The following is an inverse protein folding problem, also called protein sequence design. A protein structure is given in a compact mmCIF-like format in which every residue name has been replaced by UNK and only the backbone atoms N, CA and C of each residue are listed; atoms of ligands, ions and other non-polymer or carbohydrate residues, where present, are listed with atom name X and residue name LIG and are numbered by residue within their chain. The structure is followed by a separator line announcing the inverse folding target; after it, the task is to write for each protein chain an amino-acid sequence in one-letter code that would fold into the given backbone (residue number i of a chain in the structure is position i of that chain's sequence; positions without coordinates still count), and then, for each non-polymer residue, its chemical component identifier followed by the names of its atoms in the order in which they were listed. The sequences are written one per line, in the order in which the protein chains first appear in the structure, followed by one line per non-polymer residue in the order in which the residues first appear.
data_IF_041421475521
#
_entry.id   IF_041421475521
#
_cell.length_a   1.000
_cell.length_b   1.000
_cell.length_c   1.000
_cell.angle_alpha   90.00
_cell.angle_beta   90.00
_cell.angle_gamma   90.00
#
_symmetry.space_group_name_H-M   'P 1'
#
loop_
_entity.id
_entity.type
_entity.pdbx_description
1 polymer ?
#
# COMPACT_ATOMS: atom_id res chain seq x y z
N UNK A 1 29.80 38.78 -1.84
CA UNK A 1 30.58 38.09 -3.03
C UNK A 1 29.30 37.51 -3.93
N UNK A 2 29.11 37.47 -5.34
CA UNK A 2 28.85 37.13 -6.16
C UNK A 2 28.77 35.65 -6.10
N UNK A 3 27.80 34.65 -6.74
CA UNK A 3 28.00 33.39 -6.31
C UNK A 3 28.86 32.93 -7.51
N UNK A 4 28.93 33.21 -8.88
CA UNK A 4 30.11 33.20 -9.30
C UNK A 4 31.37 33.09 -9.32
N UNK A 5 31.96 34.23 -7.88
CA UNK A 5 32.96 34.34 -7.81
C UNK A 5 33.15 33.51 -6.53
N UNK A 6 31.95 32.86 -6.34
CA UNK A 6 32.28 31.86 -4.69
C UNK A 6 32.35 30.40 -5.45
N UNK A 7 31.91 29.57 -6.53
CA UNK A 7 32.29 29.11 -7.59
C UNK A 7 33.55 28.73 -7.61
N UNK A 8 34.29 29.73 -8.61
CA UNK A 8 35.76 30.13 -9.10
C UNK A 8 36.47 29.73 -7.84
N UNK A 9 36.52 30.25 -6.77
CA UNK A 9 37.55 29.94 -5.67
C UNK A 9 37.32 28.89 -4.70
N UNK A 10 36.18 28.63 -4.65
CA UNK A 10 35.38 27.33 -3.80
C UNK A 10 34.99 25.70 -4.96
N UNK A 11 35.42 26.14 -6.32
CA UNK A 11 34.80 24.76 -7.06
C UNK A 11 33.69 24.25 -6.46
N UNK A 12 32.78 24.99 -5.51
CA UNK A 12 31.72 23.78 -4.65
C UNK A 12 30.43 25.64 -5.57
N UNK A 13 28.95 24.91 -5.58
CA UNK A 13 27.73 25.50 -5.65
C UNK A 13 27.48 25.92 -4.55
N UNK A 14 26.64 27.10 -3.91
CA UNK A 14 26.32 27.41 -2.71
C UNK A 14 25.46 26.67 -2.53
N UNK A 15 25.53 26.01 -1.34
CA UNK A 15 24.50 25.19 -0.34
C UNK A 15 23.08 26.15 -1.04
N UNK A 16 21.88 24.70 -1.47
CA UNK A 16 20.81 24.90 -1.61
C UNK A 16 19.82 25.47 -0.58
N UNK A 17 19.56 26.32 -0.25
CA UNK A 17 18.67 26.85 0.61
C UNK A 17 17.10 26.16 0.73
N UNK A 18 16.93 25.68 -0.26
CA UNK A 18 15.26 25.03 -0.11
C UNK A 18 15.62 23.43 0.10
N UNK A 19 14.65 22.71 1.08
CA UNK A 19 15.25 21.36 1.65
C UNK A 19 15.24 20.58 0.01
N UNK A 20 15.94 19.80 0.07
CA UNK A 20 15.57 18.31 -1.01
C UNK A 20 14.60 17.57 -0.33
N UNK A 21 13.92 17.36 0.09
CA UNK A 21 12.66 16.66 0.69
C UNK A 21 11.91 17.26 0.44
N UNK A 22 10.55 17.31 -0.80
CA UNK A 22 9.33 17.87 -0.86
C UNK A 22 8.66 16.57 0.06
N UNK A 23 7.88 17.43 0.94
CA UNK A 23 6.95 16.03 1.55
C UNK A 23 5.57 15.14 0.34
N UNK A 24 5.71 13.87 0.86
CA UNK A 24 5.03 13.27 0.32
C UNK A 24 3.33 13.91 -0.60
N UNK A 25 3.06 13.54 -1.73
CA UNK A 25 1.45 13.95 -1.81
C UNK A 25 0.70 13.24 -1.26
N UNK A 26 -0.09 14.37 -0.06
CA UNK A 26 -0.99 13.55 0.34
C UNK A 26 -2.03 12.86 -0.31
N UNK A 27 -2.24 11.54 0.15
CA UNK A 27 -2.95 10.63 -0.05
C UNK A 27 -5.00 11.64 -0.74
N UNK A 28 -4.98 11.15 -1.73
CA UNK A 28 -6.37 11.44 -2.29
C UNK A 28 -7.30 10.83 -1.38
N UNK A 29 -8.08 12.12 -1.04
CA UNK A 29 -9.22 12.10 -0.46
C UNK A 29 -10.86 10.89 -0.41
N UNK A 30 -10.09 10.62 -1.84
CA UNK A 30 -11.04 9.21 -1.89
C UNK A 30 -10.65 7.51 -1.40
N UNK A 31 -9.65 7.89 -1.71
CA UNK A 31 -8.14 6.95 -0.74
C UNK A 31 -8.72 7.00 0.88
N UNK A 32 -8.53 7.94 1.69
CA UNK A 32 -8.70 8.20 2.57
C UNK A 32 -10.40 7.11 3.35
N UNK A 33 -11.27 8.19 2.21
CA UNK A 33 -12.68 7.32 2.75
C UNK A 33 -12.36 5.96 2.44
N UNK A 34 -12.22 5.36 1.52
CA UNK A 34 -12.32 3.56 1.39
C UNK A 34 -11.29 3.10 2.29
N UNK A 35 -10.22 3.49 2.89
CA UNK A 35 -9.55 2.95 3.51
C UNK A 35 -10.28 3.02 5.17
N UNK A 36 -10.99 4.00 5.22
CA UNK A 36 -11.67 4.75 6.82
C UNK A 36 -12.95 3.00 6.68
N UNK A 37 -13.34 3.23 5.30
CA UNK A 37 -15.22 2.71 4.90
C UNK A 37 -14.49 0.92 5.43
N UNK A 38 -13.54 0.76 4.37
CA UNK A 38 -13.31 -0.99 4.68
C UNK A 38 -12.61 -1.26 6.29
N UNK A 39 -12.27 -0.65 7.49
CA UNK A 39 -11.93 -0.41 8.18
C UNK A 39 -12.90 -0.96 9.46
N UNK A 40 -14.12 0.08 9.14
CA UNK A 40 -15.34 -0.22 10.06
C UNK A 40 -16.36 -1.38 9.53
N UNK A 41 -15.97 -1.33 7.99
CA UNK A 41 -17.01 -2.58 7.35
C UNK A 41 -16.15 -3.79 8.19
N UNK A 42 -14.92 -4.29 8.26
CA UNK A 42 -14.20 -5.12 8.78
C UNK A 42 -14.27 -5.37 9.99
N UNK A 43 -14.71 -4.51 11.22
CA UNK A 43 -14.45 -4.01 12.63
C UNK A 43 -16.24 -4.81 12.65
N UNK A 44 -17.48 -4.08 11.69
CA UNK A 44 -18.44 -4.62 12.42
C UNK A 44 -18.71 -6.21 11.87
N UNK A 45 -17.99 -6.73 10.83
CA UNK A 45 -18.60 -8.12 10.78
C UNK A 45 -17.58 -8.84 11.66
N UNK A 46 -16.58 -8.60 12.54
CA UNK A 46 -15.21 -9.05 13.00
C UNK A 46 -14.80 -9.78 12.37
N UNK A 47 -14.45 -9.54 11.16
CA UNK A 47 -13.22 -9.63 10.44
C UNK A 47 -11.69 -9.73 10.82
N UNK A 48 -11.30 -10.84 11.27
CA UNK A 48 -9.56 -10.24 11.92
C UNK A 48 -8.78 -9.60 10.86
N UNK A 49 -8.08 -8.90 10.73
CA UNK A 49 -7.34 -7.37 9.52
C UNK A 49 -5.81 -7.10 10.57
N UNK A 50 -5.05 -6.43 10.03
CA UNK A 50 -3.85 -5.67 10.23
C UNK A 50 -4.08 -4.47 9.30
N UNK A 51 -3.81 -3.56 9.73
CA UNK A 51 -4.05 -1.89 8.94
C UNK A 51 -2.13 -1.84 8.74
N UNK A 52 -2.07 -1.03 7.13
CA UNK A 52 -0.94 -1.02 6.54
C UNK A 52 0.21 -1.99 7.07
N UNK A 53 -0.06 -3.26 7.12
CA UNK A 53 0.71 -4.31 6.90
C UNK A 53 1.96 -4.64 6.15
N UNK A 54 3.03 -4.70 7.16
CA UNK A 54 4.80 -4.97 6.71
C UNK A 54 5.04 -6.04 6.77
N UNK A 55 4.83 -7.32 5.34
CA UNK A 55 5.20 -8.58 5.60
C UNK A 55 6.21 -8.89 5.16
N UNK A 56 7.21 -7.93 5.46
CA UNK A 56 8.84 -7.93 5.14
C UNK A 56 9.45 -7.17 5.75
N UNK A 57 9.93 -7.33 6.89
CA UNK A 57 10.78 -6.16 8.04
C UNK A 57 11.94 -5.51 7.54
N UNK A 58 12.54 -6.40 6.35
CA UNK A 58 13.80 -5.80 6.02
C UNK A 58 13.47 -4.68 4.32
N UNK A 59 12.20 -4.53 3.80
CA UNK A 59 11.87 -3.62 3.35
C UNK A 59 10.71 -2.74 3.93
N UNK A 60 10.53 -1.66 3.72
CA UNK A 60 9.36 -0.48 4.17
C UNK A 60 8.15 -0.73 3.00
N UNK A 61 8.07 -1.74 2.40
CA UNK A 61 6.70 -2.43 1.65
C UNK A 61 5.81 -2.34 2.78
N UNK A 62 4.31 -1.85 2.21
CA UNK A 62 3.40 -2.09 3.02
C UNK A 62 2.02 -2.18 2.08
N UNK A 63 1.07 -3.20 2.68
CA UNK A 63 -0.04 -3.18 2.17
C UNK A 63 -1.43 -2.46 3.08
N UNK A 64 -2.47 -1.93 2.24
CA UNK A 64 -3.25 -1.45 3.04
C UNK A 64 -4.16 -2.06 3.99
N UNK A 65 -4.29 -3.04 3.71
CA UNK A 65 -4.78 -4.54 4.78
C UNK A 65 -4.28 -5.79 4.50
N UNK A 66 -4.28 -6.59 6.01
CA UNK A 66 -4.01 -7.94 5.60
C UNK A 66 -4.94 -8.33 6.24
N UNK A 67 -6.00 -9.20 6.06
CA UNK A 67 -6.82 -10.26 5.82
C UNK A 67 -6.48 -11.56 6.32
N UNK A 68 -6.33 -12.11 7.83
CA UNK A 68 -5.09 -12.91 8.52
C UNK A 68 -6.22 -14.20 8.40
N UNK A 69 -7.10 -14.47 7.90
CA UNK A 69 -7.76 -15.61 7.82
C UNK A 69 -7.53 -15.92 6.39
N UNK A 70 -7.78 -15.08 5.70
CA UNK A 70 -7.18 -15.18 3.89
C UNK A 70 -6.10 -15.68 3.79
N UNK A 71 -5.02 -15.26 4.61
CA UNK A 71 -3.78 -14.68 3.98
C UNK A 71 -3.50 -13.86 2.72
N UNK A 72 -4.49 -13.21 3.19
CA UNK A 72 -4.64 -12.34 1.86
C UNK A 72 -4.38 -10.51 2.16
N UNK A 73 -3.44 -10.23 0.97
CA UNK A 73 -2.92 -8.60 1.09
C UNK A 73 -3.91 -7.75 0.36
N UNK A 74 -4.20 -6.58 1.10
CA UNK A 74 -5.32 -5.79 -0.23
C UNK A 74 -4.58 -4.82 -0.37
N UNK A 75 -4.80 -4.07 -1.34
CA UNK A 75 -4.49 -2.88 -1.96
C UNK A 75 -5.62 -1.61 -2.31
N UNK A 76 -5.67 -0.85 -2.00
CA UNK A 76 -6.16 0.74 -2.50
C UNK A 76 -5.70 1.57 -3.52
N UNK A 77 -6.33 1.54 -4.95
CA UNK A 77 -5.81 2.59 -5.59
C UNK A 77 -6.32 3.71 -5.25
N UNK A 78 -4.29 4.68 -5.08
CA UNK A 78 -4.28 5.53 -5.01
C UNK A 78 -4.08 5.96 -3.52
N UNK A 79 -3.55 4.29 -2.55
CA UNK A 79 -2.56 4.15 -2.01
C UNK A 79 -1.16 5.17 -1.51
N UNK A 80 -0.57 5.75 -0.81
CA UNK A 80 0.25 6.67 -0.93
C UNK A 80 1.61 5.61 -1.04
N UNK A 81 1.65 4.08 -0.67
CA UNK A 81 2.45 3.07 -0.91
C UNK A 81 2.44 2.37 -2.07
N UNK A 82 1.25 2.91 -3.01
CA UNK A 82 1.25 2.32 -4.09
C UNK A 82 2.46 2.76 -5.26
N UNK A 83 3.73 1.44 -5.04
CA UNK A 83 4.80 1.87 -6.12
C UNK A 83 4.44 2.03 -7.92
N UNK A 84 4.83 3.08 -8.31
CA UNK A 84 5.37 3.23 -9.51
C UNK A 84 5.24 4.71 -10.03
N UNK A 85 6.18 5.45 -10.55
CA UNK A 85 6.30 6.15 -11.53
C UNK A 85 7.99 6.12 -11.62
N UNK A 86 8.31 5.57 -12.71
CA UNK A 86 9.95 5.36 -13.39
C UNK A 86 10.24 4.10 -13.20
N UNK A 87 11.17 3.43 -14.41
CA UNK A 87 11.65 1.87 -14.38
C UNK A 87 12.03 1.51 -13.24
N UNK A 88 12.94 2.06 -12.32
CA UNK A 88 13.15 1.22 -11.08
C UNK A 88 12.27 1.39 -10.03
N UNK A 89 11.49 2.32 -10.15
CA UNK A 89 10.16 1.73 -9.12
C UNK A 89 8.96 0.89 -9.32
N UNK A 90 9.40 0.69 -11.10
CA UNK A 90 7.94 -0.12 -11.65
C UNK A 90 9.14 -1.88 -11.17
N UNK A 91 10.75 -1.84 -11.57
CA UNK A 91 11.01 -3.24 -11.24
C UNK A 91 10.96 -3.70 -9.35
N UNK A 92 11.41 -2.33 -8.95
CA UNK A 92 10.52 -2.61 -7.14
C UNK A 92 9.53 -2.85 -6.71
N UNK A 93 8.32 -2.90 -7.48
CA UNK A 93 7.03 -2.73 -7.37
C UNK A 93 6.65 -4.21 -7.95
N UNK A 94 6.96 -5.39 -9.01
CA UNK A 94 7.50 -6.66 -9.23
C UNK A 94 8.46 -7.28 -8.15
N UNK A 95 9.30 -6.83 -7.62
CA UNK A 95 9.86 -7.82 -6.39
C UNK A 95 8.61 -7.95 -4.86
N UNK A 96 8.15 -6.87 -4.93
CA UNK A 96 6.94 -6.83 -3.86
C UNK A 96 5.84 -7.85 -3.85
N UNK A 97 5.64 -8.07 -4.86
CA UNK A 97 4.42 -8.76 -5.36
C UNK A 97 5.25 -9.78 -5.17
N UNK A 98 5.54 -10.51 -6.39
CA UNK A 98 6.12 -11.87 -6.50
C UNK A 98 6.87 -12.32 -4.98
N UNK A 99 7.33 -11.59 -4.08
CA UNK A 99 7.80 -12.03 -2.88
C UNK A 99 6.64 -12.27 -2.34
N UNK A 100 5.75 -11.37 -1.98
CA UNK A 100 4.29 -11.36 -1.07
C UNK A 100 3.68 -12.68 -1.90
N UNK A 101 3.91 -13.59 -3.08
CA UNK A 101 2.99 -14.85 -3.74
C UNK A 101 4.01 -15.73 -2.90
N UNK A 102 5.52 -15.79 -3.10
CA UNK A 102 6.06 -16.60 -2.76
C UNK A 102 6.25 -16.71 -1.28
N UNK A 103 5.95 -16.00 -0.38
CA UNK A 103 5.56 -16.41 1.04
C UNK A 103 4.29 -16.95 1.35
N UNK A 104 3.42 -16.95 0.01
CA UNK A 104 2.07 -17.60 0.29
C UNK A 104 1.21 -16.31 0.45
N UNK A 105 0.93 -15.41 0.35
CA UNK A 105 -0.14 -14.32 0.14
C UNK A 105 -1.05 -14.47 -1.13
N UNK A 106 -1.87 -14.43 -0.88
CA UNK A 106 -3.10 -13.73 -2.00
C UNK A 106 -2.88 -12.03 -2.00
N UNK A 107 -3.07 -11.68 -3.22
CA UNK A 107 -3.09 -10.45 -3.29
C UNK A 107 -3.94 -10.02 -4.12
N UNK A 108 -4.58 -8.51 -4.03
CA UNK A 108 -5.79 -8.20 -4.29
C UNK A 108 -5.78 -6.75 -4.48
N UNK A 109 -6.04 -6.08 -5.62
CA UNK A 109 -6.16 -4.67 -5.52
C UNK A 109 -7.27 -4.20 -5.43
N UNK A 110 -7.76 -2.87 -5.17
CA UNK A 110 -9.46 -2.68 -5.05
C UNK A 110 -9.46 -0.91 -5.55
N UNK A 111 -10.55 -0.46 -6.13
CA UNK A 111 -10.72 0.72 -6.49
C UNK A 111 -11.62 1.29 -5.29
N UNK A 112 -11.29 2.25 -4.69
CA UNK A 112 -11.89 2.81 -3.91
C UNK A 112 -13.50 2.85 -3.61
N UNK A 113 -14.13 2.83 -5.61
CA UNK A 113 -15.45 3.37 -5.08
C UNK A 113 -16.27 1.89 -4.89
N UNK A 114 -15.58 0.66 -5.33
CA UNK A 114 -15.86 -0.65 -4.92
C UNK A 114 -16.09 -0.94 -3.34
N UNK A 115 -15.01 -0.43 -2.92
CA UNK A 115 -14.92 -0.60 -0.95
C UNK A 115 -16.35 0.11 -1.15
N UNK A 116 -16.04 1.36 -1.36
CA UNK A 116 -17.87 2.43 -0.55
C UNK A 116 -19.21 1.91 -1.16
N UNK A 117 -19.19 0.88 -2.07
CA UNK A 117 -20.28 0.52 -2.38
C UNK A 117 -20.75 -0.72 -1.55
N UNK A 118 -19.86 -1.08 -0.76
CA UNK A 118 -19.77 -2.77 -0.07
C UNK A 118 -19.07 -3.96 -0.73
N UNK A 119 -18.64 -3.65 -2.13
CA UNK A 119 -18.38 -4.56 -2.77
C UNK A 119 -17.62 -5.51 -2.07
N UNK A 120 -16.73 -5.11 -2.19
CA UNK A 120 -14.94 -5.50 -1.55
C UNK A 120 -15.92 -6.40 -0.20
N UNK A 121 -16.30 -5.83 0.56
CA UNK A 121 -16.60 -6.61 1.77
C UNK A 121 -17.75 -8.08 1.99
N UNK A 122 -18.55 -7.85 0.56
CA UNK A 122 -19.12 -8.54 0.36
C UNK A 122 -18.08 -9.89 0.04
N UNK A 123 -17.41 -9.80 -1.18
CA UNK A 123 -16.65 -10.61 -1.95
C UNK A 123 -15.46 -11.05 -0.71
N UNK A 124 -14.56 -10.22 0.17
CA UNK A 124 -14.53 -11.34 1.47
C UNK A 124 -14.86 -12.24 2.02
N UNK A 125 -16.15 -11.86 2.55
CA UNK A 125 -17.46 -12.98 3.56
C UNK A 125 -17.15 -13.75 2.58
N UNK A 126 -17.62 -13.78 1.59
CA UNK A 126 -17.65 -15.10 0.14
C UNK A 126 -16.57 -15.85 0.29
N UNK A 127 -14.93 -15.67 -0.04
CA UNK A 127 -13.80 -15.64 0.33
C UNK A 127 -14.11 -16.57 1.70
N UNK A 128 -14.10 -15.97 2.74
CA UNK A 128 -14.28 -16.61 4.18
C UNK A 128 -15.36 -18.03 4.21
N UNK A 129 -16.44 -17.93 3.47
CA UNK A 129 -17.20 -18.44 3.29
C UNK A 129 -16.86 -19.73 2.79
N UNK A 130 -16.29 -20.09 1.47
CA UNK A 130 -15.37 -21.34 0.73
C UNK A 130 -14.28 -21.92 1.41
N UNK A 131 -13.46 -20.71 2.53
CA UNK A 131 -12.51 -21.59 3.30
C UNK A 131 -13.67 -22.39 4.04
N UNK A 132 -14.19 -21.61 4.91
CA UNK A 132 -14.90 -23.03 6.12
C UNK A 132 -15.63 -24.13 4.99
N UNK A 133 -16.11 -23.97 4.50
CA UNK A 133 -16.81 -25.38 3.56
C UNK A 133 -15.56 -25.86 3.51
N UNK A 134 -14.34 -25.90 2.53
CA UNK A 134 -13.47 -26.61 2.04
C UNK A 134 -12.65 -27.51 3.32
N UNK A 135 -12.57 -26.39 4.62
CA UNK A 135 -12.38 -27.19 5.56
C UNK A 135 -13.37 -28.33 6.50
N UNK A 136 -14.71 -28.09 6.50
CA UNK A 136 -15.47 -29.00 6.58
C UNK A 136 -15.89 -30.04 5.89
N UNK A 137 -15.19 -30.46 4.73
CA UNK A 137 -14.88 -31.13 3.69
C UNK A 137 -13.94 -32.26 4.17
N UNK A 138 -13.01 -31.90 4.94
CA UNK A 138 -11.90 -32.75 5.20
C UNK A 138 -12.27 -33.50 6.11
#
# INVERSE_FOLDING_TARGET
MNADDYFWKTKKRPPKTKPRSKPLPKAKEKYLEAEETLFQELEEHLIGYERKFQFESTKNWRFDFYIVKLRLLIEIAGSPWAVGRGGRKIANAFNKYDLAEDMGYRIQRFEPHAIESGSVIRWIKSQLERLEDETKNI
#
